data_IF_486752087593
#
_entry.id   IF_486752087593
#
_cell.length_a   1.000
_cell.length_b   1.000
_cell.length_c   1.000
_cell.angle_alpha   90.00
_cell.angle_beta   90.00
_cell.angle_gamma   90.00
#
_symmetry.space_group_name_H-M   'P 1'
#
loop_
_entity.id
_entity.type
_entity.pdbx_description
1 polymer ?
#
# COMPACT_ATOMS: atom_id res chain seq x y z
N UNK A 1 60.20 25.05 -20.29
CA UNK A 1 59.37 25.60 -20.71
C UNK A 1 58.44 25.11 -19.60
N UNK A 2 58.02 26.56 -18.89
CA UNK A 2 56.91 26.49 -18.04
C UNK A 2 55.54 27.27 -18.15
N UNK A 3 54.59 26.85 -18.49
CA UNK A 3 53.17 27.41 -19.17
C UNK A 3 52.47 27.90 -17.70
N UNK A 4 52.54 29.38 -17.74
CA UNK A 4 51.48 29.85 -16.60
C UNK A 4 50.01 30.04 -17.77
N UNK A 5 49.08 29.09 -16.13
CA UNK A 5 47.53 29.34 -16.88
C UNK A 5 46.58 30.58 -16.19
N UNK A 6 46.54 31.39 -16.44
CA UNK A 6 45.61 32.85 -15.97
C UNK A 6 44.19 32.07 -15.50
N UNK A 7 44.06 32.71 -14.11
CA UNK A 7 43.41 32.63 -13.10
C UNK A 7 42.23 33.91 -13.47
N UNK A 8 41.21 33.42 -14.35
CA UNK A 8 39.67 33.97 -14.37
C UNK A 8 39.12 34.04 -13.16
N UNK A 9 38.53 35.32 -12.83
CA UNK A 9 37.61 35.83 -11.93
C UNK A 9 36.22 34.60 -11.87
N UNK A 10 36.04 34.33 -10.47
CA UNK A 10 34.69 33.94 -10.47
C UNK A 10 33.83 34.81 -10.39
N UNK A 11 32.83 34.65 -10.86
CA UNK A 11 31.66 35.76 -10.88
C UNK A 11 30.65 35.29 -9.16
N UNK A 12 30.67 36.38 -8.32
CA UNK A 12 29.81 36.20 -7.24
C UNK A 12 27.90 36.13 -7.55
N UNK A 13 27.48 34.96 -8.16
CA UNK A 13 26.06 34.70 -8.22
C UNK A 13 25.21 35.20 -6.28
N UNK A 14 24.74 36.54 -6.78
CA UNK A 14 23.93 36.89 -5.56
C UNK A 14 22.69 35.57 -5.42
N UNK A 15 22.40 35.13 -4.64
CA UNK A 15 21.52 34.03 -3.89
C UNK A 15 19.94 34.93 -3.89
N UNK A 16 18.99 34.81 -4.74
CA UNK A 16 17.57 35.43 -4.66
C UNK A 16 17.25 35.24 -3.29
N UNK A 17 16.76 36.74 -3.21
CA UNK A 17 15.75 37.33 -1.36
C UNK A 17 14.57 36.38 -1.39
N UNK A 18 14.91 35.67 -0.42
CA UNK A 18 13.34 34.89 -0.37
C UNK A 18 11.95 35.70 -0.08
N UNK A 19 11.24 35.28 -1.12
CA UNK A 19 9.68 36.31 -0.99
C UNK A 19 9.04 35.78 0.53
N UNK A 20 8.27 36.51 1.54
CA UNK A 20 7.75 36.22 2.49
C UNK A 20 6.88 35.32 2.52
N UNK A 21 6.89 34.17 3.20
CA UNK A 21 5.39 32.96 2.67
C UNK A 21 4.53 33.84 3.34
N UNK A 22 3.16 33.84 3.12
CA UNK A 22 1.93 34.16 3.33
C UNK A 22 1.82 33.66 4.44
N UNK A 23 1.04 34.04 5.42
CA UNK A 23 0.64 32.83 6.84
C UNK A 23 -1.06 32.42 6.48
N UNK A 24 -0.71 30.91 6.74
CA UNK A 24 -1.53 30.25 6.99
C UNK A 24 -3.03 30.80 7.41
N UNK A 25 -3.86 31.02 6.63
CA UNK A 25 -5.25 31.33 7.88
C UNK A 25 -5.58 30.05 8.81
N UNK A 26 -6.47 30.43 9.96
CA UNK A 26 -6.38 29.72 11.12
C UNK A 26 -7.44 28.48 10.80
N UNK A 27 -7.40 27.43 11.39
CA UNK A 27 -8.44 26.37 10.86
C UNK A 27 -9.40 26.75 12.51
N UNK A 28 -10.53 27.15 11.76
CA UNK A 28 -12.23 27.33 12.90
C UNK A 28 -12.45 26.35 13.29
N UNK A 29 -12.81 25.85 14.72
CA UNK A 29 -13.44 24.69 15.54
C UNK A 29 -14.91 24.51 14.77
N UNK A 30 -15.41 23.29 14.69
CA UNK A 30 -16.33 22.58 13.97
C UNK A 30 -17.06 23.06 15.16
N UNK A 31 -18.20 23.65 14.87
CA UNK A 31 -19.36 24.40 15.10
C UNK A 31 -20.28 23.10 14.22
N UNK A 32 -21.37 22.63 15.68
CA UNK A 32 -22.32 21.43 14.83
C UNK A 32 -23.35 22.44 14.62
N UNK A 33 -24.00 21.74 13.39
CA UNK A 33 -25.51 22.41 12.95
C UNK A 33 -26.60 21.03 12.86
N UNK A 34 -27.56 21.50 13.06
CA UNK A 34 -28.93 20.77 13.17
C UNK A 34 -29.38 21.02 11.96
N UNK A 35 -29.79 20.07 11.26
CA UNK A 35 -30.82 20.28 10.55
C UNK A 35 -31.83 20.87 9.89
N UNK A 36 -32.30 20.74 8.40
CA UNK A 36 -33.30 21.00 7.49
C UNK A 36 -32.65 22.16 6.53
N UNK A 37 -32.54 21.94 5.31
CA UNK A 37 -33.50 22.32 4.21
C UNK A 37 -33.77 20.94 3.39
N UNK A 38 -34.86 21.20 2.17
CA UNK A 38 -35.05 20.57 1.39
C UNK A 38 -34.55 20.69 -0.39
N UNK A 39 -34.23 19.74 -0.63
CA UNK A 39 -33.81 19.41 -2.12
C UNK A 39 -34.36 18.51 -2.80
N UNK A 40 -35.07 18.29 -3.44
CA UNK A 40 -34.89 17.24 -4.40
C UNK A 40 -34.59 17.00 -5.66
N UNK A 41 -33.44 15.63 -5.71
CA UNK A 41 -32.34 14.83 -6.73
C UNK A 41 -33.18 13.56 -6.73
N UNK A 42 -33.39 13.15 -7.81
CA UNK A 42 -32.84 11.62 -7.67
C UNK A 42 -32.10 10.97 -7.80
N UNK A 43 -32.09 10.63 -6.67
CA UNK A 43 -30.99 9.30 -5.56
C UNK A 43 -31.56 8.03 -6.06
N UNK A 44 -31.54 7.51 -7.04
CA UNK A 44 -32.18 5.95 -6.64
C UNK A 44 -31.21 5.02 -5.71
N UNK A 45 -31.86 4.97 -4.26
CA UNK A 45 -31.32 4.79 -3.35
C UNK A 45 -31.53 3.19 -3.05
N UNK A 46 -30.45 2.39 -2.70
CA UNK A 46 -30.49 1.41 -2.72
C UNK A 46 -31.29 0.24 -1.81
N UNK A 47 -32.32 0.14 -2.21
CA UNK A 47 -33.47 -0.58 -1.34
C UNK A 47 -33.92 -1.31 -0.37
N UNK A 48 -34.24 -1.02 0.50
CA UNK A 48 -34.90 -2.11 1.43
C UNK A 48 -34.82 -3.62 1.03
N UNK A 49 -34.38 -4.67 1.36
CA UNK A 49 -34.82 -6.28 0.57
C UNK A 49 -36.16 -6.74 1.07
N UNK A 50 -36.90 -6.95 -0.05
CA UNK A 50 -37.98 -8.02 -0.23
C UNK A 50 -37.65 -9.24 0.03
N UNK A 51 -38.03 -9.72 1.70
CA UNK A 51 -38.20 -10.71 1.72
C UNK A 51 -37.95 -11.91 0.72
N UNK A 52 -37.47 -12.53 0.19
CA UNK A 52 -37.59 -14.00 -0.86
C UNK A 52 -36.40 -14.66 -0.98
N UNK A 53 -35.73 -15.74 0.16
CA UNK A 53 -34.90 -16.41 -0.66
C UNK A 53 -34.74 -17.72 -0.02
N UNK A 54 -34.99 -19.13 -0.76
CA UNK A 54 -35.12 -20.52 -0.48
C UNK A 54 -33.45 -20.59 0.50
N UNK A 55 -32.91 -21.25 1.38
CA UNK A 55 -31.89 -21.77 1.18
C UNK A 55 -31.52 -22.58 0.36
N UNK A 56 -30.59 -22.06 -0.55
CA UNK A 56 -29.51 -23.23 -1.19
C UNK A 56 -28.14 -23.23 -0.48
N UNK A 57 -28.03 -24.41 -1.00
CA UNK A 57 -26.41 -25.27 -0.09
C UNK A 57 -25.34 -24.41 -0.59
N UNK A 58 -24.07 -24.23 -0.12
CA UNK A 58 -22.96 -23.50 -0.12
C UNK A 58 -22.77 -24.15 -1.54
N UNK A 59 -22.11 -23.07 -2.34
CA UNK A 59 -22.31 -23.61 -3.93
C UNK A 59 -20.64 -24.11 -3.54
N UNK A 60 -20.64 -25.53 -4.67
CA UNK A 60 -19.40 -26.22 -4.69
C UNK A 60 -18.12 -25.63 -5.18
N UNK A 61 -17.10 -25.56 -4.43
CA UNK A 61 -15.60 -24.94 -4.61
C UNK A 61 -15.48 -25.17 -5.76
N UNK A 62 -15.29 -24.19 -6.56
CA UNK A 62 -14.59 -23.99 -8.22
C UNK A 62 -12.99 -24.12 -7.77
N UNK A 63 -12.25 -24.96 -8.25
CA UNK A 63 -10.66 -24.90 -8.11
C UNK A 63 -10.06 -23.54 -8.80
N UNK A 64 -9.62 -23.02 -7.81
CA UNK A 64 -8.33 -21.98 -7.98
C UNK A 64 -8.10 -22.08 -9.55
N UNK A 65 -8.12 -20.85 -10.62
CA UNK A 65 -7.10 -20.96 -11.49
C UNK A 65 -6.07 -21.51 -11.29
N UNK A 66 -4.75 -22.44 -12.24
CA UNK A 66 -3.84 -22.61 -11.60
C UNK A 66 -2.78 -20.82 -12.23
N UNK A 67 -1.96 -20.82 -10.93
CA UNK A 67 -1.49 -19.54 -10.62
C UNK A 67 -0.72 -19.01 -11.64
N UNK A 68 -0.58 -17.53 -12.17
CA UNK A 68 0.09 -17.14 -12.95
C UNK A 68 1.45 -17.58 -13.15
N UNK A 69 2.14 -18.04 -13.64
CA UNK A 69 3.42 -19.28 -13.42
C UNK A 69 4.44 -17.81 -12.92
N UNK A 70 4.79 -18.40 -12.23
CA UNK A 70 6.13 -17.41 -11.23
C UNK A 70 7.20 -16.83 -12.06
N UNK A 71 7.19 -16.30 -13.11
CA UNK A 71 7.96 -16.16 -14.49
C UNK A 71 8.39 -14.89 -14.25
N UNK A 72 9.27 -14.16 -14.59
CA UNK A 72 9.67 -13.38 -14.45
C UNK A 72 9.44 -12.53 -15.25
N UNK A 73 8.35 -10.88 -15.00
CA UNK A 73 7.84 -10.03 -15.95
C UNK A 73 9.54 -9.44 -17.04
N UNK A 74 9.43 -9.95 -18.31
CA UNK A 74 10.45 -9.56 -19.41
C UNK A 74 10.44 -7.23 -18.83
N UNK A 75 11.60 -6.96 -18.58
CA UNK A 75 11.43 -5.72 -18.67
C UNK A 75 10.70 -5.00 -20.09
N UNK A 76 10.03 -4.10 -19.85
CA UNK A 76 9.83 -3.46 -20.76
C UNK A 76 10.81 -2.57 -21.34
N UNK A 77 10.64 -1.95 -22.89
CA UNK A 77 11.95 -1.71 -23.70
C UNK A 77 12.30 -0.73 -23.27
N UNK A 78 11.58 0.74 -22.52
CA UNK A 78 11.97 1.77 -21.78
C UNK A 78 12.63 1.48 -21.27
N UNK A 79 12.25 0.97 -20.49
CA UNK A 79 13.06 0.64 -18.67
C UNK A 79 14.40 -0.22 -18.91
N UNK A 80 14.48 -1.07 -20.33
CA UNK A 80 15.79 -1.40 -20.50
C UNK A 80 16.62 -0.33 -21.09
N UNK A 81 16.22 -0.04 -21.98
CA UNK A 81 17.04 1.67 -22.35
C UNK A 81 17.28 2.59 -21.75
N UNK A 82 16.70 3.08 -20.23
CA UNK A 82 16.90 3.42 -19.52
C UNK A 82 18.26 2.95 -18.74
N UNK A 83 18.19 1.54 -18.07
CA UNK A 83 18.53 0.80 -17.34
C UNK A 83 20.21 0.92 -18.22
N UNK A 84 20.54 0.74 -19.17
CA UNK A 84 21.75 0.56 -19.97
C UNK A 84 22.29 1.59 -20.00
N UNK A 85 21.33 2.69 -20.13
CA UNK A 85 21.81 4.36 -20.45
C UNK A 85 22.57 4.81 -19.33
N UNK A 86 21.90 3.93 -17.96
CA UNK A 86 22.49 4.59 -16.45
C UNK A 86 23.80 3.87 -16.34
N UNK A 87 23.81 2.52 -16.41
CA UNK A 87 24.80 1.92 -16.37
C UNK A 87 26.03 2.27 -17.26
N UNK A 88 25.92 2.61 -18.47
CA UNK A 88 26.94 3.34 -19.13
C UNK A 88 27.62 4.73 -18.70
N UNK A 89 27.20 5.36 -18.08
CA UNK A 89 27.31 6.33 -17.45
C UNK A 89 27.78 6.38 -16.02
N UNK A 90 28.16 5.15 -15.36
CA UNK A 90 28.77 5.01 -13.90
C UNK A 90 29.95 4.89 -14.29
N UNK A 91 30.49 5.20 -13.38
CA UNK A 91 32.27 4.95 -13.27
C UNK A 91 32.26 3.63 -13.10
N UNK A 92 33.47 2.81 -13.38
CA UNK A 92 33.71 1.29 -13.04
C UNK A 92 33.12 0.35 -11.92
N UNK A 93 33.52 1.29 -10.78
CA UNK A 93 33.28 -0.03 -9.90
C UNK A 93 32.13 0.18 -8.99
N UNK A 94 31.37 1.22 -9.33
CA UNK A 94 30.20 1.86 -9.57
C UNK A 94 28.73 1.01 -9.75
N UNK A 95 29.29 0.89 -11.32
CA UNK A 95 28.69 0.13 -12.60
C UNK A 95 28.96 -1.30 -12.16
N UNK A 96 30.10 -1.67 -11.80
CA UNK A 96 30.25 -2.93 -11.09
C UNK A 96 29.55 -3.40 -9.92
N UNK A 97 29.06 -2.76 -8.93
CA UNK A 97 28.43 -2.44 -8.02
C UNK A 97 27.26 -2.93 -8.35
N UNK A 98 26.47 -1.84 -9.13
CA UNK A 98 25.17 -1.89 -9.66
C UNK A 98 25.23 -3.09 -10.32
N UNK A 99 25.71 -3.93 -11.47
CA UNK A 99 25.45 -4.67 -11.90
C UNK A 99 25.26 -6.19 -11.42
N UNK A 100 25.97 -6.11 -10.39
CA UNK A 100 26.13 -7.75 -9.75
C UNK A 100 24.53 -7.39 -8.62
N UNK A 101 24.42 -6.27 -8.35
CA UNK A 101 22.95 -6.38 -7.55
C UNK A 101 21.93 -6.41 -8.35
N UNK A 102 22.02 -5.90 -9.69
CA UNK A 102 20.91 -6.47 -10.17
C UNK A 102 20.46 -7.56 -10.82
N UNK A 103 21.60 -8.00 -11.07
CA UNK A 103 21.77 -9.38 -11.65
C UNK A 103 21.48 -10.32 -10.63
N UNK A 104 22.05 -9.99 -9.17
CA UNK A 104 21.83 -10.46 -7.70
C UNK A 104 20.21 -10.84 -7.52
N UNK A 105 19.58 -9.76 -7.53
CA UNK A 105 18.30 -9.20 -6.46
C UNK A 105 17.44 -8.60 -7.35
N UNK A 106 17.72 -8.48 -8.64
CA UNK A 106 16.39 -7.47 -9.44
C UNK A 106 15.83 -8.36 -10.53
N UNK A 107 16.57 -8.34 -11.70
CA UNK A 107 16.79 -9.00 -13.00
C UNK A 107 16.13 -10.05 -12.98
N UNK A 108 16.65 -11.34 -12.11
CA UNK A 108 15.86 -12.59 -11.76
C UNK A 108 14.98 -12.68 -10.97
N UNK A 109 13.41 -11.68 -11.07
CA UNK A 109 12.81 -11.93 -9.89
C UNK A 109 11.65 -11.56 -11.02
N UNK A 110 10.15 -12.02 -10.22
CA UNK A 110 8.89 -12.26 -10.55
C UNK A 110 8.58 -10.60 -10.80
N UNK A 111 9.51 -9.85 -10.26
CA UNK A 111 8.79 -7.94 -10.39
C UNK A 111 9.97 -7.27 -10.75
N UNK A 112 11.50 -7.88 -11.66
CA UNK A 112 12.03 -7.30 -12.47
C UNK A 112 12.04 -5.93 -13.12
N UNK A 113 10.79 -5.71 -13.63
CA UNK A 113 10.94 -4.31 -14.65
C UNK A 113 9.94 -3.37 -13.44
N UNK A 114 9.20 -3.48 -12.53
CA UNK A 114 9.03 -2.36 -11.45
C UNK A 114 10.00 -2.05 -10.67
N UNK A 115 11.08 -3.55 -10.22
CA UNK A 115 12.28 -3.05 -9.16
C UNK A 115 13.35 -2.54 -9.45
N UNK A 116 13.39 -2.49 -11.33
CA UNK A 116 14.46 -1.18 -12.26
C UNK A 116 14.02 -0.22 -12.21
N UNK A 117 12.60 0.04 -12.61
CA UNK A 117 12.31 1.28 -12.58
C UNK A 117 12.43 2.17 -11.45
N UNK A 118 11.98 1.24 -10.23
CA UNK A 118 12.06 1.72 -8.73
C UNK A 118 14.01 1.72 -8.41
N UNK A 119 15.06 1.27 -9.17
CA UNK A 119 16.08 1.50 -9.02
C UNK A 119 16.53 3.03 -9.89
N UNK A 120 16.25 3.06 -10.94
CA UNK A 120 16.33 4.38 -12.03
C UNK A 120 15.55 5.31 -11.00
N UNK A 121 14.64 5.50 -10.57
CA UNK A 121 14.13 6.63 -9.69
C UNK A 121 14.83 6.81 -8.19
N UNK A 122 15.39 5.89 -7.65
CA UNK A 122 16.27 5.98 -6.38
C UNK A 122 17.30 6.60 -6.49
N UNK A 123 18.05 5.73 -7.52
CA UNK A 123 19.27 6.38 -7.78
C UNK A 123 19.48 8.13 -8.35
N UNK A 124 18.85 8.62 -9.24
CA UNK A 124 18.38 10.07 -9.15
C UNK A 124 18.17 10.67 -7.87
N UNK A 125 17.17 10.24 -6.85
CA UNK A 125 17.42 10.64 -6.04
C UNK A 125 18.51 11.02 -4.96
N UNK A 126 19.42 9.52 -5.36
CA UNK A 126 20.52 9.53 -4.73
C UNK A 126 21.70 10.40 -4.90
N UNK A 127 21.68 10.88 -6.46
CA UNK A 127 22.77 11.64 -7.32
C UNK A 127 22.49 13.04 -6.34
N UNK A 128 21.24 13.73 -6.36
CA UNK A 128 20.80 14.98 -5.93
C UNK A 128 20.95 14.94 -4.53
N UNK A 129 20.70 13.88 -3.22
CA UNK A 129 21.33 13.86 -1.82
C UNK A 129 22.26 12.63 -1.55
N UNK A 130 23.12 12.92 -1.74
CA UNK A 130 24.30 11.67 -1.96
C UNK A 130 24.63 11.27 -0.31
N UNK A 131 24.43 12.27 0.64
CA UNK A 131 24.52 12.18 1.85
C UNK A 131 23.52 11.82 2.95
N UNK A 132 22.55 12.14 2.37
CA UNK A 132 21.26 11.38 3.28
C UNK A 132 20.46 10.16 2.42
N UNK A 133 20.55 9.64 1.10
CA UNK A 133 19.99 8.69 0.64
C UNK A 133 21.56 7.91 0.12
N UNK A 134 21.94 6.64 1.10
CA UNK A 134 23.13 6.06 0.42
C UNK A 134 22.91 4.85 -0.18
N UNK A 135 23.88 4.32 -1.16
CA UNK A 135 23.21 3.09 -2.17
C UNK A 135 23.01 2.12 -1.26
N UNK A 136 23.19 1.72 -0.34
CA UNK A 136 22.94 0.81 0.74
C UNK A 136 21.56 0.94 1.09
N UNK A 137 20.86 1.93 0.75
CA UNK A 137 19.34 2.54 1.41
C UNK A 137 18.58 1.66 -0.32
N UNK A 138 19.23 2.83 -1.54
CA UNK A 138 18.55 2.25 -2.60
C UNK A 138 18.62 1.33 -3.01
N UNK A 139 19.86 -0.11 -2.89
CA UNK A 139 19.78 -1.26 -2.88
C UNK A 139 18.24 -1.92 -2.32
N UNK A 140 18.24 -1.53 -0.57
CA UNK A 140 17.69 -2.21 0.44
C UNK A 140 15.90 -2.06 0.20
N UNK A 141 15.43 -0.60 -0.97
CA UNK A 141 14.19 -0.46 -0.92
C UNK A 141 13.97 -1.37 -2.55
N UNK A 142 14.79 -0.97 -3.61
CA UNK A 142 15.15 -1.51 -4.64
C UNK A 142 14.66 -3.18 -4.09
N UNK A 143 15.72 -4.02 -3.73
CA UNK A 143 15.21 -5.16 -3.40
C UNK A 143 13.96 -5.42 -2.74
N UNK A 144 13.37 -4.82 -1.75
CA UNK A 144 12.15 -5.15 -1.24
C UNK A 144 11.02 -4.88 -1.92
N UNK A 145 11.24 -4.35 -3.62
CA UNK A 145 10.51 -4.08 -4.54
C UNK A 145 10.34 -5.66 -5.23
N UNK A 146 11.76 -5.83 -5.21
CA UNK A 146 12.00 -7.08 -6.04
C UNK A 146 11.46 -8.15 -5.81
N UNK A 147 11.83 -8.92 -4.46
CA UNK A 147 12.38 -10.35 -3.89
C UNK A 147 10.54 -10.25 -3.75
N UNK A 148 9.88 -11.38 -4.11
CA UNK A 148 8.55 -11.87 -3.54
C UNK A 148 8.38 -12.03 -1.92
N UNK A 149 7.57 -11.06 -1.47
CA UNK A 149 7.05 -11.18 -0.24
C UNK A 149 7.11 -12.80 0.21
N UNK A 150 5.87 -13.71 -0.63
CA UNK A 150 5.92 -15.03 -0.11
C UNK A 150 6.28 -15.60 -0.95
N UNK A 151 6.52 -17.00 -0.88
CA UNK A 151 6.71 -18.17 -1.96
C UNK A 151 5.21 -18.59 -2.33
N UNK A 152 4.47 -18.21 -1.86
CA UNK A 152 2.49 -18.87 -2.55
C UNK A 152 2.30 -17.97 -3.74
N UNK A 153 1.02 -18.11 -4.32
CA UNK A 153 1.04 -17.75 -5.36
C UNK A 153 0.36 -16.57 -5.31
N UNK A 154 0.10 -15.77 -4.28
CA UNK A 154 -0.42 -14.58 -3.66
C UNK A 154 1.11 -13.70 -3.15
N UNK A 155 1.81 -14.54 -3.26
CA UNK A 155 2.91 -13.87 -2.28
C UNK A 155 3.99 -13.16 -3.27
N UNK A 156 3.47 -13.23 -4.74
CA UNK A 156 4.45 -12.45 -5.71
C UNK A 156 5.23 -11.39 -6.14
N UNK A 157 4.54 -10.38 -5.22
CA UNK A 157 4.66 -9.26 -5.33
C UNK A 157 5.81 -8.87 -4.48
N UNK A 158 6.65 -7.64 -4.08
CA UNK A 158 7.48 -7.21 -3.22
C UNK A 158 7.08 -6.95 -1.93
N UNK A 159 7.98 -6.72 -1.19
CA UNK A 159 7.97 -6.29 0.13
C UNK A 159 7.38 -5.13 0.40
N UNK A 160 7.90 -4.40 -0.57
CA UNK A 160 7.70 -2.81 -0.58
C UNK A 160 6.87 -2.76 -2.48
N UNK A 161 5.71 -1.79 -2.44
CA UNK A 161 5.17 -1.06 -3.46
C UNK A 161 6.67 -0.40 -4.24
N UNK A 162 6.88 0.08 -5.86
CA UNK A 162 7.29 1.01 -6.38
C UNK A 162 6.71 2.62 -5.33
N UNK A 163 5.95 2.56 -5.56
CA UNK A 163 4.98 3.73 -4.83
C UNK A 163 5.89 4.00 -2.88
N UNK A 164 5.68 2.83 -2.30
CA UNK A 164 6.20 3.26 -1.25
C UNK A 164 7.55 3.32 -0.68
N UNK A 165 8.37 2.59 -1.80
CA UNK A 165 9.94 2.89 -1.54
C UNK A 165 10.12 4.43 -2.38
N UNK A 166 9.54 4.72 -3.19
CA UNK A 166 9.79 6.42 -3.14
C UNK A 166 9.21 7.04 -2.67
N UNK A 167 8.37 6.87 -1.48
CA UNK A 167 7.62 7.59 -0.26
C UNK A 167 8.51 7.72 0.64
N UNK A 168 9.43 6.40 0.99
CA UNK A 168 10.58 6.46 1.87
C UNK A 168 11.52 6.71 1.59
N UNK A 169 12.00 7.14 0.47
CA UNK A 169 13.22 7.90 -0.29
C UNK A 169 13.16 9.40 -0.21
N UNK A 170 11.67 9.83 -0.20
CA UNK A 170 11.52 11.14 -0.08
C UNK A 170 11.43 11.46 1.47
N UNK A 171 10.56 10.62 2.54
CA UNK A 171 10.69 10.94 3.93
C UNK A 171 12.17 11.12 4.54
N UNK A 172 13.49 9.97 3.97
CA UNK A 172 14.59 10.09 4.34
C UNK A 172 15.52 11.45 3.71
N UNK A 173 15.29 11.61 2.95
CA UNK A 173 15.79 13.06 1.99
C UNK A 173 15.18 14.03 3.13
N UNK A 174 13.72 14.41 3.40
CA UNK A 174 13.18 15.31 4.14
C UNK A 174 13.19 15.84 5.63
N UNK A 175 13.84 14.19 6.28
CA UNK A 175 13.66 13.99 7.87
C UNK A 175 14.69 14.84 8.58
N UNK A 176 14.43 15.51 9.48
CA UNK A 176 15.51 15.46 10.49
C UNK A 176 16.68 15.64 10.53
N UNK A 177 17.81 16.05 11.35
CA UNK A 177 19.37 15.50 12.04
C UNK A 177 18.50 14.40 12.56
N UNK A 178 18.03 14.23 13.67
CA UNK A 178 18.09 13.62 14.84
C UNK A 178 17.26 11.97 13.78
N UNK A 179 16.20 12.27 13.41
CA UNK A 179 15.17 11.41 12.94
C UNK A 179 16.23 10.52 11.83
N UNK A 180 16.60 11.39 11.18
CA UNK A 180 17.97 10.28 10.22
C UNK A 180 18.97 9.33 10.69
N UNK A 181 19.47 9.85 12.27
CA UNK A 181 20.78 9.18 12.95
C UNK A 181 19.67 8.01 13.04
N UNK A 182 18.36 8.52 14.00
CA UNK A 182 17.62 7.37 14.67
C UNK A 182 17.19 5.98 13.55
N UNK A 183 17.01 6.42 12.43
CA UNK A 183 17.01 5.81 11.24
C UNK A 183 17.82 4.78 10.70
N UNK A 184 19.60 5.43 10.95
CA UNK A 184 20.47 4.89 11.00
C UNK A 184 20.88 3.81 12.21
N UNK A 185 20.46 3.93 13.23
CA UNK A 185 20.78 3.25 13.95
C UNK A 185 19.94 2.07 14.07
N UNK A 186 18.16 2.19 13.64
CA UNK A 186 17.66 1.52 13.84
C UNK A 186 17.34 0.28 12.97
N UNK A 187 18.26 0.92 11.25
CA UNK A 187 18.69 0.50 9.99
C UNK A 187 20.06 -0.75 10.13
N UNK A 188 20.75 -0.22 11.07
CA UNK A 188 22.04 -0.99 11.38
C UNK A 188 21.90 -1.95 12.84
N UNK A 189 20.75 -2.16 13.52
CA UNK A 189 20.09 -3.07 14.64
C UNK A 189 19.51 -3.82 13.87
N UNK A 190 18.61 -4.05 12.66
CA UNK A 190 18.61 -5.07 11.95
C UNK A 190 18.89 -6.35 12.23
N UNK A 191 18.36 -7.79 12.42
CA UNK A 191 18.86 -8.97 12.30
C UNK A 191 19.80 -8.60 14.11
N UNK A 192 19.47 -8.45 14.60
CA UNK A 192 20.33 -8.25 16.41
C UNK A 192 19.61 -8.05 17.35
N UNK A 193 19.92 -8.30 18.45
CA UNK A 193 19.11 -8.15 20.02
C UNK A 193 19.91 -7.96 20.51
N UNK A 194 20.14 -7.35 21.27
CA UNK A 194 21.03 -6.62 22.65
C UNK A 194 22.36 -6.28 21.63
N UNK A 195 22.35 -6.21 20.81
CA UNK A 195 23.73 -5.97 20.10
C UNK A 195 24.43 -7.50 19.22
N UNK A 196 23.51 -8.40 19.71
CA UNK A 196 23.96 -9.77 19.25
C UNK A 196 23.44 -10.00 18.01
N UNK A 197 24.08 -10.83 16.67
CA UNK A 197 23.01 -11.57 15.74
C UNK A 197 22.09 -12.37 16.40
N UNK A 198 21.35 -12.42 15.45
CA UNK A 198 20.17 -13.33 16.24
C UNK A 198 20.24 -14.47 14.82
N UNK A 199 20.04 -16.13 15.10
CA UNK A 199 20.68 -17.04 13.94
C UNK A 199 18.55 -16.93 13.41
N UNK A 200 19.10 -17.13 12.15
CA UNK A 200 18.26 -16.85 11.43
C UNK A 200 17.07 -15.58 11.24
N UNK A 201 17.68 -14.78 11.52
CA UNK A 201 16.67 -13.31 11.37
C UNK A 201 16.86 -13.20 9.50
N UNK A 202 15.79 -12.64 8.93
CA UNK A 202 16.34 -11.77 7.86
C UNK A 202 16.21 -10.57 8.00
N UNK A 203 17.39 -9.88 7.83
CA UNK A 203 18.06 -8.64 8.20
C UNK A 203 17.06 -7.72 7.03
N UNK A 204 17.49 -8.07 5.52
CA UNK A 204 16.97 -7.73 4.54
C UNK A 204 15.29 -7.53 4.23
N UNK A 205 14.50 -8.23 5.31
CA UNK A 205 13.24 -8.27 5.13
C UNK A 205 13.20 -6.92 6.16
N UNK A 206 13.39 -7.21 7.38
CA UNK A 206 13.49 -6.22 8.33
C UNK A 206 14.05 -4.72 8.34
N UNK A 207 14.96 -4.67 7.06
CA UNK A 207 15.35 -3.26 6.86
C UNK A 207 14.41 -2.73 5.85
N UNK A 208 13.84 -3.61 5.07
CA UNK A 208 13.07 -3.64 3.93
C UNK A 208 11.72 -3.26 4.70
N UNK A 209 10.70 -3.08 5.98
CA UNK A 209 9.95 -3.16 6.53
C UNK A 209 10.28 -1.97 7.39
N UNK A 210 11.16 -1.42 7.91
CA UNK A 210 10.99 -0.55 8.64
C UNK A 210 11.69 0.17 7.56
N UNK A 211 11.85 0.70 6.56
CA UNK A 211 11.70 1.60 5.26
C UNK A 211 10.50 1.68 4.94
N UNK A 212 9.63 0.78 4.87
CA UNK A 212 7.87 0.99 4.50
C UNK A 212 6.99 1.38 5.78
N UNK A 213 7.78 1.23 7.03
CA UNK A 213 6.81 2.61 7.78
C UNK A 213 7.92 3.99 8.11
N UNK A 214 9.00 3.71 7.59
CA UNK A 214 8.91 5.20 7.03
C UNK A 214 8.52 6.29 5.98
N UNK A 215 8.00 5.18 4.55
CA UNK A 215 7.04 5.42 4.03
C UNK A 215 5.43 5.99 4.14
N UNK A 216 4.97 5.15 5.03
CA UNK A 216 4.01 5.34 5.28
C UNK A 216 3.60 6.06 6.42
N UNK A 217 4.81 6.87 6.99
CA UNK A 217 4.87 8.38 7.77
C UNK A 217 5.39 9.44 6.72
N UNK A 218 5.54 9.35 5.10
CA UNK A 218 6.59 10.37 4.66
C UNK A 218 6.22 11.74 4.78
N UNK A 219 5.03 11.90 4.84
CA UNK A 219 4.50 13.49 4.75
C UNK A 219 5.10 14.18 6.35
N UNK A 220 4.89 13.60 7.34
CA UNK A 220 4.96 14.03 9.02
C UNK A 220 6.53 13.82 9.19
N UNK A 221 6.88 13.15 8.44
CA UNK A 221 9.13 12.97 8.45
C UNK A 221 9.78 13.89 7.56
N UNK A 222 9.04 13.81 6.05
CA UNK A 222 9.58 14.74 5.51
C UNK A 222 9.39 16.17 5.43
N UNK A 223 8.08 16.09 6.26
CA UNK A 223 7.77 17.92 6.78
C UNK A 223 7.59 18.01 8.20
N UNK A 224 8.11 17.86 9.05
CA UNK A 224 8.11 18.19 10.50
C UNK A 224 7.19 19.30 11.19
N UNK A 225 6.26 19.28 12.07
CA UNK A 225 5.59 20.61 12.41
C UNK A 225 6.33 21.44 13.11
N UNK A 226 6.10 22.63 13.35
CA UNK A 226 6.65 23.47 14.06
C UNK A 226 7.95 22.97 15.46
N UNK A 227 6.99 22.44 16.25
CA UNK A 227 6.68 21.88 17.56
C UNK A 227 8.23 20.55 17.42
N UNK A 228 7.68 19.95 16.61
CA UNK A 228 8.61 19.00 16.14
C UNK A 228 9.94 19.21 15.81
N UNK A 229 10.25 19.99 15.09
CA UNK A 229 11.43 21.22 14.61
C UNK A 229 12.09 21.35 16.13
N UNK A 230 11.02 22.01 16.47
CA UNK A 230 12.12 22.94 18.05
C UNK A 230 12.44 21.15 18.92
N UNK A 231 11.39 20.34 19.58
CA UNK A 231 12.62 19.15 20.09
C UNK A 231 13.52 18.71 19.15
N UNK A 232 13.56 18.78 18.16
CA UNK A 232 15.13 17.74 17.47
C UNK A 232 16.10 18.79 17.14
N UNK A 233 15.97 20.35 17.67
CA UNK A 233 16.69 21.47 17.76
C UNK A 233 17.45 20.83 19.45
N UNK A 234 16.63 20.14 20.43
CA UNK A 234 17.34 19.89 21.75
C UNK A 234 17.38 18.09 21.39
N UNK A 235 17.14 17.71 20.30
CA UNK A 235 18.14 16.61 20.53
C UNK A 235 16.92 15.26 20.32
N UNK A 236 15.69 15.63 20.65
CA UNK A 236 14.36 14.79 20.11
C UNK A 236 14.01 14.33 18.95
N UNK A 237 13.87 12.92 18.93
CA UNK A 237 13.03 12.44 17.87
C UNK A 237 11.73 12.73 17.58
N UNK A 238 11.33 12.71 16.67
CA UNK A 238 9.38 13.00 16.50
C UNK A 238 8.67 12.11 16.59
N UNK A 239 7.69 11.25 16.93
CA UNK A 239 6.76 10.65 17.18
C UNK A 239 6.82 9.67 16.32
N UNK A 240 6.64 9.97 15.16
CA UNK A 240 6.70 9.13 13.39
C UNK A 240 7.49 8.59 13.43
N UNK A 241 8.97 8.51 14.14
CA UNK A 241 10.44 7.94 13.87
C UNK A 241 10.05 7.50 14.91
N UNK A 242 10.12 7.78 16.43
CA UNK A 242 9.71 6.58 17.54
C UNK A 242 9.15 5.18 17.52
N UNK A 243 7.88 5.96 16.76
CA UNK A 243 7.09 4.84 16.49
C UNK A 243 7.65 3.53 15.25
N UNK A 244 8.43 3.96 14.33
CA UNK A 244 9.38 3.03 13.30
C UNK A 244 10.58 2.54 13.95
N UNK A 245 11.19 3.37 15.35
CA UNK A 245 12.47 2.64 16.09
C UNK A 245 11.93 1.76 16.90
N UNK A 246 10.70 2.06 17.60
CA UNK A 246 10.10 1.11 17.89
C UNK A 246 9.45 -0.45 17.28
N UNK A 247 9.29 -0.14 16.55
CA UNK A 247 8.94 -1.25 15.46
C UNK A 247 10.11 -1.73 14.57
N UNK A 248 10.99 -1.61 14.78
CA UNK A 248 12.47 -1.88 14.13
C UNK A 248 12.91 -2.81 15.16
N UNK A 249 13.00 -2.34 17.06
CA UNK A 249 13.02 -3.12 17.80
C UNK A 249 12.29 -4.60 18.05
N UNK A 250 11.10 -4.37 17.92
CA UNK A 250 10.18 -5.32 17.53
C UNK A 250 10.19 -6.74 16.50
N UNK A 251 10.51 -6.14 15.40
CA UNK A 251 10.84 -7.19 14.42
C UNK A 251 12.62 -7.45 14.40
N UNK A 252 13.47 -6.79 14.88
CA UNK A 252 14.34 -7.14 15.33
C UNK A 252 14.86 -8.71 15.66
N UNK A 253 15.55 -9.58 14.93
CA UNK A 253 16.00 -10.58 14.45
C UNK A 253 14.43 -11.75 14.43
N UNK A 254 14.10 -11.75 13.28
CA UNK A 254 12.56 -12.67 13.17
C UNK A 254 12.84 -12.64 12.04
N UNK A 255 12.39 -14.42 11.52
CA UNK A 255 12.42 -14.54 10.62
C UNK A 255 11.92 -14.32 9.50
N UNK A 256 11.95 -14.47 8.06
CA UNK A 256 11.28 -14.30 6.68
C UNK A 256 9.63 -14.52 7.58
N UNK A 257 9.27 -15.75 7.05
CA UNK A 257 8.20 -15.97 6.71
C UNK A 257 7.27 -15.47 7.91
N UNK A 258 7.59 -15.02 9.27
CA UNK A 258 7.02 -14.52 10.33
C UNK A 258 6.76 -12.59 10.01
N UNK A 259 7.90 -12.34 9.54
CA UNK A 259 7.78 -11.14 8.87
C UNK A 259 6.67 -10.59 8.13
N UNK A 260 6.83 -11.79 7.09
CA UNK A 260 6.08 -11.49 5.97
C UNK A 260 4.55 -11.40 6.28
N UNK A 261 4.09 -12.62 7.20
CA UNK A 261 2.92 -12.75 7.68
C UNK A 261 2.14 -11.71 8.17
N UNK A 262 3.46 -11.26 9.15
CA UNK A 262 2.45 -10.13 10.14
C UNK A 262 2.86 -8.55 10.09
N UNK A 263 3.17 -8.80 8.57
CA UNK A 263 3.14 -7.16 7.97
C UNK A 263 2.26 -6.75 6.64
N UNK A 264 0.74 -7.62 7.08
CA UNK A 264 -0.08 -7.59 5.84
C UNK A 264 -1.47 -8.07 6.46
N UNK A 265 -2.38 -8.22 6.00
CA UNK A 265 -3.74 -8.80 6.52
C UNK A 265 -3.73 -9.48 5.31
N UNK A 266 -3.54 -9.78 4.38
CA UNK A 266 -3.79 -10.33 2.98
C UNK A 266 -3.10 -11.63 3.37
N UNK A 267 -3.75 -12.81 2.65
CA UNK A 267 -3.39 -14.32 2.64
C UNK A 267 -2.67 -14.32 1.35
N UNK A 268 -1.09 -14.58 2.18
CA UNK A 268 -0.09 -14.48 0.78
C UNK A 268 0.26 -16.22 0.30
N UNK A 269 -0.73 -16.55 0.46
CA UNK A 269 -0.47 -18.42 -0.22
C UNK A 269 -1.58 -17.98 -0.78
N UNK A 270 -2.43 -17.12 -1.02
CA UNK A 270 -3.76 -16.98 -1.98
C UNK A 270 -4.61 -18.24 -0.96
N UNK A 271 -5.93 -18.08 -0.45
CA UNK A 271 -6.63 -19.11 0.60
C UNK A 271 -7.40 -17.77 1.51
N UNK A 272 -8.07 -18.94 2.54
CA UNK A 272 -9.30 -17.64 3.50
C UNK A 272 -8.51 -17.51 4.42
N UNK A 273 -7.25 -17.02 4.66
CA UNK A 273 -6.29 -16.46 6.32
C UNK A 273 -6.38 -14.96 6.01
N UNK A 274 -7.28 -14.23 5.14
CA UNK A 274 -6.54 -12.86 5.10
C UNK A 274 -8.09 -12.26 5.85
N UNK A 275 -8.19 -11.23 6.24
CA UNK A 275 -8.79 -10.33 7.17
C UNK A 275 -9.91 -10.57 6.96
N UNK A 276 -10.83 -10.92 7.84
CA UNK A 276 -12.27 -11.40 7.85
C UNK A 276 -13.29 -9.73 8.44
N UNK A 277 -14.42 -9.45 7.84
CA UNK A 277 -15.00 -9.03 8.11
C UNK A 277 -16.29 -9.55 9.56
N UNK A 278 -16.15 -8.78 10.30
CA UNK A 278 -16.94 -9.44 11.48
C UNK A 278 -18.51 -9.02 11.86
N UNK A 279 -18.74 -7.38 11.20
CA UNK A 279 -20.28 -7.37 11.26
C UNK A 279 -20.67 -7.53 9.56
N UNK A 280 -22.00 -7.65 9.77
CA UNK A 280 -22.91 -7.53 8.42
C UNK A 280 -22.43 -6.01 7.82
N UNK A 281 -22.22 -6.09 6.57
CA UNK A 281 -21.65 -4.87 5.98
C UNK A 281 -20.67 -3.83 6.48
N UNK A 282 -19.54 -4.26 7.19
CA UNK A 282 -18.44 -4.14 7.20
C UNK A 282 -17.91 -4.38 5.91
N UNK A 283 -17.90 -5.22 4.91
CA UNK A 283 -17.25 -5.05 3.93
C UNK A 283 -15.91 -3.87 3.33
N UNK A 284 -16.62 -2.65 3.35
CA UNK A 284 -15.64 -1.77 3.41
C UNK A 284 -15.23 -1.42 4.37
N UNK A 285 -15.24 -0.56 5.59
CA UNK A 285 -14.54 -0.87 6.80
C UNK A 285 -13.44 -2.14 6.57
N UNK A 286 -14.03 -3.11 6.87
CA UNK A 286 -12.54 -3.91 6.53
C UNK A 286 -11.83 -4.29 5.11
N UNK A 287 -12.14 -3.64 4.21
CA UNK A 287 -11.48 -3.20 3.39
C UNK A 287 -10.26 -2.17 3.24
N UNK A 288 -11.01 -1.45 4.17
CA UNK A 288 -9.82 -0.08 4.56
C UNK A 288 -8.70 -0.39 5.45
N UNK A 289 -9.17 -1.19 6.58
CA UNK A 289 -8.29 -1.95 6.92
C UNK A 289 -6.97 -2.86 6.33
N UNK A 290 -7.23 -3.80 5.40
CA UNK A 290 -6.68 -4.82 4.39
C UNK A 290 -5.88 -3.41 3.85
N UNK A 291 -6.17 -2.65 3.45
CA UNK A 291 -5.73 -1.46 2.41
C UNK A 291 -4.35 -1.06 3.11
N UNK A 292 -5.17 -0.38 4.27
CA UNK A 292 -4.05 0.58 5.43
C UNK A 292 -2.89 -0.98 6.05
N UNK A 293 -3.11 -1.79 6.06
CA UNK A 293 -2.07 -3.07 6.82
C UNK A 293 -1.07 -3.10 5.10
N UNK A 294 -1.65 -3.47 3.99
CA UNK A 294 -0.78 -3.57 3.18
C UNK A 294 0.36 -1.82 3.30
N UNK A 295 -0.43 -0.89 3.49
CA UNK A 295 0.56 0.05 3.63
C UNK A 295 1.27 0.66 4.39
N UNK A 296 0.68 -0.08 5.68
CA UNK A 296 1.83 0.52 6.67
C UNK A 296 2.06 -0.87 7.60
N UNK A 297 3.11 -1.41 7.78
CA UNK A 297 3.29 -2.50 8.45
C UNK A 297 3.48 -2.45 10.43
N UNK A 298 2.98 -1.38 10.41
CA UNK A 298 2.96 -1.22 12.02
C UNK A 298 1.62 -1.11 12.26
N UNK A 299 0.51 -1.16 11.40
CA UNK A 299 -0.73 -1.33 11.86
C UNK A 299 -1.25 -2.87 11.44
N UNK A 300 -0.32 -3.61 10.27
CA UNK A 300 -0.55 -4.96 9.79
C UNK A 300 0.15 -5.74 11.49
N UNK A 301 0.78 -5.33 11.93
CA UNK A 301 1.72 -5.99 13.17
C UNK A 301 0.68 -5.98 13.93
N UNK A 302 -0.17 -4.84 14.37
CA UNK A 302 -1.27 -4.54 14.98
C UNK A 302 -2.03 -5.52 14.90
N UNK A 303 -2.85 -5.82 13.79
CA UNK A 303 -4.05 -6.68 13.72
C UNK A 303 -3.69 -8.12 13.81
N UNK A 304 -2.17 -8.51 14.09
CA UNK A 304 -2.17 -9.83 14.01
C UNK A 304 -1.50 -9.79 15.34
N UNK A 305 -2.12 -9.09 16.38
CA UNK A 305 -2.41 -9.39 18.12
C UNK A 305 -3.57 -10.31 18.20
N UNK A 306 -4.71 -10.15 17.60
CA UNK A 306 -5.60 -11.36 17.75
C UNK A 306 -6.22 -12.29 16.12
N UNK A 307 -6.83 -13.33 16.13
CA UNK A 307 -6.60 -13.72 14.73
C UNK A 307 -7.50 -12.79 13.45
N UNK A 308 -6.67 -12.23 12.66
CA UNK A 308 -7.71 -12.01 11.55
C UNK A 308 -8.98 -12.45 10.51
N UNK A 309 -8.86 -13.72 10.62
CA UNK A 309 -10.06 -14.87 10.32
C UNK A 309 -10.76 -15.22 10.95
N UNK A 310 -11.27 -14.13 11.61
CA UNK A 310 -12.17 -14.54 12.78
C UNK A 310 -12.94 -13.91 12.49
N UNK A 311 -14.89 -14.42 13.11
CA UNK A 311 -16.23 -13.76 13.17
C UNK A 311 -16.28 -13.08 14.35
N UNK A 312 -15.34 -12.82 15.69
CA UNK A 312 -15.56 -12.28 16.85
C UNK A 312 -15.63 -11.10 16.94
N UNK A 313 -16.99 -10.57 17.21
CA UNK A 313 -16.82 -9.05 17.17
C UNK A 313 -16.24 -8.27 18.22
N UNK A 314 -15.98 -9.17 19.44
CA UNK A 314 -15.69 -8.06 20.79
C UNK A 314 -14.29 -7.94 20.62
N UNK A 315 -12.98 -7.96 19.27
CA UNK A 315 -11.90 -7.83 19.45
C UNK A 315 -11.62 -6.36 19.06
N UNK A 316 -10.23 -5.82 19.21
CA UNK A 316 -9.71 -4.91 18.62
C UNK A 316 -10.03 -4.27 17.23
N UNK A 317 -9.93 -5.70 16.71
CA UNK A 317 -10.31 -5.40 15.07
C UNK A 317 -12.04 -5.63 14.98
N UNK A 318 -12.64 -6.02 15.55
CA UNK A 318 -14.33 -5.65 15.41
C UNK A 318 -14.54 -4.64 16.22
N UNK A 319 -14.24 -4.02 16.79
CA UNK A 319 -14.48 -2.42 17.82
C UNK A 319 -14.27 -1.43 16.35
N UNK A 320 -13.15 -2.03 16.16
CA UNK A 320 -12.51 -0.42 14.66
C UNK A 320 -13.33 -0.85 13.51
N UNK A 321 -13.81 -2.15 12.69
CA UNK A 321 -14.84 -1.90 12.26
C UNK A 321 -16.10 -1.38 12.31
N UNK A 322 -16.71 -1.69 13.69
CA UNK A 322 -18.16 -1.11 14.23
C UNK A 322 -18.15 0.14 13.89
N UNK A 323 -17.15 0.63 14.82
CA UNK A 323 -16.67 2.32 14.82
C UNK A 323 -16.84 2.69 13.23
N UNK A 324 -16.12 2.41 12.59
CA UNK A 324 -16.35 3.21 11.35
C UNK A 324 -17.37 2.75 10.37
N UNK A 325 -18.02 1.76 10.60
CA UNK A 325 -19.51 1.28 10.19
C UNK A 325 -20.20 2.44 10.56
N UNK A 326 -20.51 2.19 12.34
CA UNK A 326 -21.16 3.40 12.46
C UNK A 326 -21.26 4.92 12.11
N UNK A 327 -20.02 5.34 12.25
CA UNK A 327 -19.57 6.60 12.13
C UNK A 327 -19.75 6.96 10.45
N UNK A 328 -20.08 6.14 9.83
CA UNK A 328 -20.55 6.36 8.07
C UNK A 328 -21.94 5.90 7.96
N UNK A 329 -22.92 5.88 9.03
CA UNK A 329 -24.48 5.73 8.87
C UNK A 329 -24.93 4.23 8.58
N UNK A 330 -23.70 3.13 8.46
CA UNK A 330 -23.99 1.76 8.37
C UNK A 330 -24.63 1.43 10.11
N UNK A 331 -25.07 0.12 10.21
CA UNK A 331 -25.39 -0.73 11.72
C UNK A 331 -24.71 -1.27 11.60
N UNK A 332 -23.75 -1.93 12.88
CA UNK A 332 -22.52 -3.29 13.17
C UNK A 332 -23.21 -4.46 13.86
N UNK A 333 -24.38 -5.07 13.07
CA UNK A 333 -24.59 -6.25 13.64
C UNK A 333 -23.87 -7.03 13.64
N UNK A 334 -23.26 -8.14 14.58
CA UNK A 334 -22.70 -8.84 14.64
C UNK A 334 -22.91 -10.03 13.17
N UNK A 335 -21.94 -10.89 12.13
CA UNK A 335 -22.08 -11.83 11.69
C UNK A 335 -22.45 -13.14 12.72
N UNK A 336 -23.69 -13.49 12.20
CA UNK A 336 -24.03 -14.98 12.63
C UNK A 336 -24.11 -16.00 11.45
N UNK A 337 -23.63 -16.18 10.49
CA UNK A 337 -23.87 -16.67 9.29
C UNK A 337 -25.01 -16.79 8.08
N UNK A 338 -25.82 -15.43 8.67
CA UNK A 338 -26.70 -15.16 7.62
C UNK A 338 -26.49 -13.83 7.47
N UNK A 339 -26.95 -13.09 6.25
CA UNK A 339 -27.40 -11.39 5.93
C UNK A 339 -28.66 -11.06 6.26
N UNK A 340 -28.86 -10.64 7.63
CA UNK A 340 -29.56 -9.75 7.74
C UNK A 340 -30.23 -8.69 7.15
N UNK A 341 -31.08 -7.72 7.40
CA UNK A 341 -31.73 -6.65 6.65
C UNK A 341 -30.38 -5.86 7.14
N UNK A 342 -29.66 -5.24 6.29
CA UNK A 342 -28.95 -4.15 6.61
C UNK A 342 -29.04 -3.11 6.12
N UNK A 343 -28.09 -1.77 6.70
CA UNK A 343 -28.08 -0.36 5.71
C UNK A 343 -26.84 -0.56 5.25
N UNK A 344 -26.29 -0.90 4.26
CA UNK A 344 -24.80 -1.29 3.70
C UNK A 344 -24.18 0.54 3.95
N UNK A 345 -22.96 0.96 2.98
CA UNK A 345 -22.63 2.19 2.67
C UNK A 345 -22.86 2.77 1.51
N UNK A 346 -23.09 4.20 1.58
CA UNK A 346 -22.84 4.26 0.07
C UNK A 346 -21.27 4.64 -0.35
N UNK A 347 -21.42 5.00 -1.69
CA UNK A 347 -20.06 4.77 -2.31
C UNK A 347 -19.34 6.29 -1.68
N UNK A 348 -19.71 7.62 -1.36
CA UNK A 348 -19.26 8.58 -0.85
C UNK A 348 -18.52 8.29 0.52
N UNK A 349 -19.49 7.47 1.47
CA UNK A 349 -18.94 7.04 2.35
C UNK A 349 -18.31 5.93 2.66
N UNK A 350 -17.49 4.70 1.99
CA UNK A 350 -16.71 4.06 1.41
C UNK A 350 -15.40 5.18 1.16
N UNK A 351 -15.60 6.10 0.34
CA UNK A 351 -14.32 6.94 -0.19
C UNK A 351 -13.91 7.50 1.57
N UNK A 352 -14.27 7.96 2.10
CA UNK A 352 -14.44 9.01 3.36
C UNK A 352 -13.85 7.80 4.83
N UNK A 353 -14.18 6.63 4.38
CA UNK A 353 -13.28 5.35 5.28
C UNK A 353 -11.69 5.57 4.61
N UNK A 354 -11.92 5.34 3.34
CA UNK A 354 -10.74 4.83 2.51
C UNK A 354 -9.56 6.45 2.94
N UNK A 355 -10.57 7.44 2.66
CA UNK A 355 -9.47 8.81 2.85
C UNK A 355 -9.33 8.96 4.75
N UNK A 356 -9.91 8.58 5.43
CA UNK A 356 -9.66 8.42 6.61
C UNK A 356 -8.78 7.51 7.22
N UNK A 357 -8.72 5.89 7.19
CA UNK A 357 -8.06 4.77 7.39
C UNK A 357 -6.73 4.53 6.30
N UNK A 358 -6.66 5.07 5.22
CA UNK A 358 -5.68 4.60 4.30
C UNK A 358 -4.76 5.50 3.90
N UNK A 359 -5.30 6.95 3.29
CA UNK A 359 -5.04 8.29 3.37
C UNK A 359 -3.37 8.41 4.14
N UNK A 360 -3.90 8.66 5.19
CA UNK A 360 -2.08 9.42 6.21
C UNK A 360 -1.33 8.18 5.68
N UNK A 361 -1.02 6.66 5.97
CA UNK A 361 -0.27 5.83 5.09
C UNK A 361 -0.28 6.13 3.63
N UNK A 362 -1.06 5.74 2.91
CA UNK A 362 -0.11 5.85 1.35
C UNK A 362 -0.27 6.69 0.52
N UNK A 363 -0.09 7.79 1.25
CA UNK A 363 0.09 9.20 1.03
C UNK A 363 -1.22 9.57 -0.15
N UNK A 364 -2.23 8.91 -0.28
CA UNK A 364 -3.22 9.25 -1.12
C UNK A 364 -3.84 9.66 -1.11
N UNK A 365 -5.09 10.90 -1.63
CA UNK A 365 -6.09 10.73 -1.69
C UNK A 365 -7.24 10.29 -2.87
N UNK A 366 -7.86 9.32 -2.51
CA UNK A 366 -8.92 8.23 -3.23
C UNK A 366 -10.11 9.19 -3.09
N UNK A 367 -10.42 8.89 -4.49
CA UNK A 367 -11.51 9.97 -5.05
C UNK A 367 -12.64 8.14 -5.65
N UNK A 368 -13.96 8.66 -5.78
CA UNK A 368 -14.96 7.65 -6.44
C UNK A 368 -15.04 7.33 -7.64
N UNK A 369 -14.85 6.52 -8.23
CA UNK A 369 -15.30 6.58 -9.80
C UNK A 369 -16.04 5.55 -9.96
N UNK A 370 -17.36 6.27 -10.85
CA UNK A 370 -18.54 5.39 -10.83
C UNK A 370 -18.34 4.76 -11.93
N UNK A 371 -18.59 3.42 -12.40
CA UNK A 371 -18.47 2.73 -13.45
C UNK A 371 -19.76 2.17 -13.97
N UNK A 372 -19.90 3.05 -15.41
CA UNK A 372 -20.99 2.39 -15.99
C UNK A 372 -21.26 1.03 -16.51
N UNK A 373 -22.61 0.48 -16.58
CA UNK A 373 -22.88 -0.89 -16.78
C UNK A 373 -22.41 -1.42 -17.88
N UNK A 374 -20.95 -1.71 -18.57
CA UNK A 374 -20.82 -2.09 -19.52
C UNK A 374 -19.78 -2.73 -19.58
N UNK A 375 -18.85 -3.67 -20.56
CA UNK A 375 -17.75 -3.91 -20.47
C UNK A 375 -16.67 -3.22 -20.99
N UNK A 376 -16.53 -2.50 -21.91
CA UNK A 376 -16.02 -1.39 -21.99
C UNK A 376 -15.56 -0.42 -21.29
N UNK A 377 -16.91 0.29 -20.42
CA UNK A 377 -16.13 1.07 -19.12
C UNK A 377 -15.68 0.09 -17.61
N UNK A 378 -15.73 -1.22 -17.36
CA UNK A 378 -15.18 -1.96 -16.96
C UNK A 378 -13.48 -1.94 -17.33
N UNK A 379 -13.36 -2.78 -18.32
CA UNK A 379 -12.26 -2.51 -18.73
C UNK A 379 -11.59 -1.07 -18.82
N UNK A 380 -11.73 -0.22 -19.06
CA UNK A 380 -11.22 1.09 -18.47
C UNK A 380 -10.82 1.89 -17.32
N UNK A 381 -12.22 1.08 -16.03
CA UNK A 381 -11.47 0.85 -14.71
C UNK A 381 -9.95 0.22 -14.31
N UNK A 382 -10.12 -0.98 -15.37
CA UNK A 382 -9.39 -1.94 -15.10
C UNK A 382 -8.08 -1.42 -15.47
N UNK A 383 -8.09 -0.81 -16.59
CA UNK A 383 -6.70 -0.24 -17.12
C UNK A 383 -5.98 0.33 -16.53
N UNK A 384 -7.03 1.68 -15.18
CA UNK A 384 -6.50 2.63 -14.33
C UNK A 384 -5.93 1.52 -13.15
N UNK A 385 -6.62 0.78 -12.80
CA UNK A 385 -6.12 0.27 -11.72
C UNK A 385 -4.86 -0.78 -11.49
N UNK A 386 -4.48 -1.27 -12.94
CA UNK A 386 -3.19 -1.66 -13.59
C UNK A 386 -2.20 -0.78 -13.55
N UNK A 387 -2.31 0.31 -13.70
CA UNK A 387 -1.22 0.89 -13.61
C UNK A 387 -0.92 1.64 -12.45
N UNK A 388 -1.63 1.35 -11.11
CA UNK A 388 -2.00 1.58 -9.81
C UNK A 388 -1.51 0.68 -9.29
N UNK A 389 -1.83 -0.73 -9.35
CA UNK A 389 -1.32 -2.10 -8.36
C UNK A 389 0.48 -2.28 -9.32
N UNK A 390 0.61 -1.87 -10.48
CA UNK A 390 1.92 -1.84 -11.00
C UNK A 390 3.06 -0.74 -10.58
N UNK A 391 2.57 -0.02 -10.04
CA UNK A 391 3.02 1.10 -8.97
C UNK A 391 3.43 0.91 -7.27
N UNK A 392 2.71 -0.79 -7.50
CA UNK A 392 2.19 -0.96 -5.60
C UNK A 392 1.50 -0.23 -4.84
N UNK A 393 0.23 -0.09 -5.42
CA UNK A 393 -0.80 0.78 -4.62
C UNK A 393 -2.25 -0.08 -4.80
N UNK A 394 -2.93 -0.49 -4.12
CA UNK A 394 -3.87 -0.97 -4.04
C UNK A 394 -4.89 0.17 -4.38
N UNK A 395 -5.80 -0.61 -4.68
CA UNK A 395 -7.18 -0.34 -5.66
C UNK A 395 -8.19 -1.24 -4.94
N UNK A 396 -9.09 -0.52 -3.79
CA UNK A 396 -10.32 -0.66 -2.80
C UNK A 396 -11.28 -0.48 -4.57
N UNK A 397 -12.26 -1.52 -4.70
CA UNK A 397 -13.51 -1.32 -5.23
C UNK A 397 -14.52 -2.08 -4.80
N UNK A 398 -15.98 -1.55 -5.55
CA UNK A 398 -17.22 -2.29 -5.05
C UNK A 398 -17.72 -2.71 -6.32
N UNK A 399 -18.16 -3.61 -5.79
CA UNK A 399 -18.94 -4.84 -6.88
C UNK A 399 -20.59 -4.43 -6.79
N UNK A 400 -21.56 -4.76 -7.63
CA UNK A 400 -23.34 -4.72 -7.27
C UNK A 400 -23.50 -6.55 -7.83
N UNK A 401 -24.16 -6.78 -6.79
CA UNK A 401 -24.38 -7.96 -7.61
C UNK A 401 -25.83 -7.93 -8.31
N UNK A 402 -26.02 -9.24 -8.99
CA UNK A 402 -27.74 -9.03 -9.86
C UNK A 402 -28.65 -9.19 -9.01
N UNK A 403 -28.44 -9.75 -7.43
CA UNK A 403 -29.99 -9.48 -6.81
C UNK A 403 -30.14 -8.24 -5.70
N UNK A 404 -29.09 -7.16 -6.30
CA UNK A 404 -29.24 -6.07 -5.22
C UNK A 404 -28.24 -6.11 -4.13
N UNK A 405 -27.65 -5.15 -3.39
CA UNK A 405 -26.82 -4.97 -2.29
C UNK A 405 -25.44 -4.53 -3.53
N UNK A 406 -24.10 -4.21 -2.48
CA UNK A 406 -22.87 -4.02 -2.89
C UNK A 406 -21.89 -4.78 -1.84
N UNK A 407 -21.32 -5.36 -2.36
CA UNK A 407 -19.97 -5.85 -1.67
C UNK A 407 -18.55 -4.86 -1.86
N UNK A 408 -17.59 -4.28 -1.08
CA UNK A 408 -16.57 -4.04 -1.13
C UNK A 408 -15.09 -4.63 -0.58
N UNK A 409 -13.83 -4.78 -1.50
CA UNK A 409 -12.70 -5.25 -1.46
C UNK A 409 -11.93 -4.68 -1.91
N UNK A 410 -10.60 -4.89 -1.82
CA UNK A 410 -8.86 -4.51 -2.23
C UNK A 410 -8.43 -5.21 -3.65
N UNK A 411 -7.63 -4.61 -4.35
CA UNK A 411 -6.71 -5.47 -5.46
C UNK A 411 -5.88 -5.11 -5.14
N UNK A 412 -4.45 -5.68 -5.05
CA UNK A 412 -3.27 -5.32 -4.28
C UNK A 412 -2.17 -5.76 -4.99
N UNK A 413 -2.46 -6.46 -6.52
CA UNK A 413 -1.36 -6.93 -6.84
C UNK A 413 -2.24 -6.84 -8.80
N UNK A 414 -0.72 -6.74 -9.85
CA UNK A 414 -2.07 -6.70 -11.26
C UNK A 414 -0.84 -7.42 -12.11
N UNK A 415 -0.72 -8.55 -12.89
CA UNK A 415 -0.07 -9.50 -13.41
C UNK A 415 -0.61 -10.41 -15.21
N UNK A 416 0.10 -10.38 -15.80
CA UNK A 416 0.37 -11.15 -17.11
C UNK A 416 -0.20 -9.33 -17.85
N UNK A 417 -0.64 -9.38 -19.47
CA UNK A 417 -0.98 -8.72 -20.32
C UNK A 417 -2.49 -9.07 -20.75
N UNK A 418 -2.94 -7.92 -21.82
CA UNK A 418 -3.76 -7.96 -22.18
C UNK A 418 -5.01 -8.94 -21.55
N UNK A 419 -5.28 -9.63 -22.53
CA UNK A 419 -6.82 -11.11 -21.99
C UNK A 419 -6.45 -11.57 -20.58
N UNK A 420 -4.89 -11.99 -20.83
CA UNK A 420 -4.49 -12.57 -19.91
C UNK A 420 -3.99 -11.94 -18.56
N UNK A 421 -4.43 -10.65 -18.21
CA UNK A 421 -4.19 -10.30 -17.10
C UNK A 421 -4.98 -10.29 -16.02
N UNK A 422 -4.29 -10.73 -14.62
CA UNK A 422 -4.55 -11.08 -13.70
C UNK A 422 -4.63 -10.16 -12.19
N UNK A 423 -5.82 -10.27 -11.71
CA UNK A 423 -5.72 -9.49 -10.26
C UNK A 423 -5.60 -10.00 -9.17
N UNK A 424 -5.01 -9.53 -8.03
CA UNK A 424 -4.78 -9.98 -6.92
C UNK A 424 -6.00 -9.41 -5.94
N UNK A 425 -7.10 -10.44 -5.50
CA UNK A 425 -8.24 -9.66 -5.13
C UNK A 425 -8.40 -10.30 -3.52
N UNK A 426 -8.33 -9.40 -2.45
CA UNK A 426 -9.10 -9.78 -0.92
C UNK A 426 -10.03 -9.57 -1.03
N UNK A 427 -11.00 -10.46 -0.67
CA UNK A 427 -12.47 -10.61 -0.33
C UNK A 427 -12.29 -10.57 1.40
N UNK A 428 -12.96 -9.43 2.20
CA UNK A 428 -12.97 -9.60 3.45
C UNK A 428 -14.44 -10.09 3.92
N UNK A 429 -15.39 -10.66 2.95
CA UNK A 429 -16.46 -11.35 3.61
C UNK A 429 -16.27 -12.46 4.11
N UNK A 430 -14.91 -13.98 3.09
CA UNK A 430 -14.71 -14.59 3.99
C UNK A 430 -13.23 -14.45 4.06
N UNK A 431 -12.69 -13.57 4.01
CA UNK A 431 -11.38 -13.53 4.78
C UNK A 431 -10.27 -14.14 3.34
N UNK A 432 -11.08 -13.97 2.27
CA UNK A 432 -10.32 -14.55 0.80
C UNK A 432 -9.65 -14.03 -0.29
N UNK A 433 -7.90 -14.48 -0.43
CA UNK A 433 -7.50 -13.82 -1.02
C UNK A 433 -7.03 -14.75 -2.50
N UNK A 434 -7.08 -14.19 -3.58
CA UNK A 434 -7.24 -15.48 -5.07
C UNK A 434 -7.30 -14.16 -6.17
N UNK A 435 -6.45 -14.79 -7.40
CA UNK A 435 -6.01 -14.01 -8.35
C UNK A 435 -7.44 -14.13 -9.36
N UNK A 436 -7.99 -13.51 -9.97
CA UNK A 436 -9.20 -13.01 -10.30
C UNK A 436 -8.90 -12.81 -12.16
N UNK A 437 -9.31 -13.30 -13.09
CA UNK A 437 -9.15 -13.01 -14.76
C UNK A 437 -9.47 -11.46 -14.59
N UNK A 438 -9.20 -10.21 -15.37
CA UNK A 438 -9.63 -9.44 -16.14
C UNK A 438 -10.62 -9.29 -16.78
N UNK A 439 -10.66 -10.15 -17.57
CA UNK A 439 -11.71 -10.89 -19.17
C UNK A 439 -12.90 -10.97 -18.22
N UNK A 440 -13.14 -11.52 -16.92
CA UNK A 440 -14.10 -12.08 -15.72
C UNK A 440 -14.61 -10.69 -15.63
N UNK A 441 -13.86 -9.89 -14.84
CA UNK A 441 -14.10 -8.56 -14.66
C UNK A 441 -15.12 -7.82 -15.36
N UNK A 442 -14.32 -7.53 -16.45
CA UNK A 442 -14.94 -6.79 -17.78
C UNK A 442 -16.32 -6.89 -18.10
N UNK A 443 -16.19 -8.55 -18.06
CA UNK A 443 -17.74 -9.28 -18.72
C UNK A 443 -18.72 -9.14 -17.71
N UNK A 444 -18.36 -8.62 -16.24
CA UNK A 444 -19.27 -8.58 -15.26
C UNK A 444 -19.98 -10.01 -14.70
N UNK A 445 -19.08 -10.84 -14.87
CA UNK A 445 -19.12 -12.26 -14.71
C UNK A 445 -18.57 -12.84 -13.41
N UNK A 446 -17.53 -12.27 -12.87
CA UNK A 446 -17.00 -12.26 -11.85
C UNK A 446 -17.67 -12.86 -10.47
N UNK A 447 -17.40 -14.12 -10.10
CA UNK A 447 -17.44 -14.97 -8.98
C UNK A 447 -16.93 -14.35 -7.81
N UNK A 448 -17.70 -13.42 -6.94
CA UNK A 448 -16.87 -12.61 -5.88
C UNK A 448 -18.16 -12.73 -4.76
N UNK A 449 -17.17 -13.27 -3.47
CA UNK A 449 -17.80 -14.04 -2.40
C UNK A 449 -19.34 -14.84 -3.08
N UNK A 450 -20.59 -14.70 -2.72
CA UNK A 450 -21.40 -15.41 -2.88
C UNK A 450 -22.11 -15.96 -4.03
N UNK A 451 -22.14 -14.80 -4.90
CA UNK A 451 -22.48 -14.31 -6.29
C UNK A 451 -21.69 -13.82 -7.38
N UNK A 452 -22.38 -13.43 -8.49
CA UNK A 452 -21.61 -13.02 -9.60
C UNK A 452 -22.01 -11.33 -9.14
N UNK A 453 -21.00 -10.61 -9.52
CA UNK A 453 -20.84 -9.22 -9.17
C UNK A 453 -20.06 -8.42 -10.66
N UNK A 454 -20.57 -7.28 -10.28
CA UNK A 454 -20.49 -6.11 -11.85
C UNK A 454 -19.23 -5.18 -11.21
N UNK A 455 -18.18 -4.82 -11.77
CA UNK A 455 -17.61 -3.78 -10.93
C UNK A 455 -18.25 -2.41 -11.29
N UNK A 456 -18.70 -1.55 -10.20
CA UNK A 456 -19.52 -0.75 -10.18
C UNK A 456 -18.56 0.77 -9.90
N UNK A 457 -17.99 0.00 -8.74
CA UNK A 457 -16.97 1.84 -8.90
C UNK A 457 -15.09 1.09 -7.97
N UNK A 458 -14.57 2.18 -8.43
CA UNK A 458 -13.42 2.34 -8.04
C UNK A 458 -12.74 3.22 -6.96
N UNK A 459 -11.80 3.44 -5.88
CA UNK A 459 -11.06 4.09 -5.63
C UNK A 459 -9.99 4.45 -5.72
N UNK A 460 -9.29 5.30 -6.52
CA UNK A 460 -8.05 5.04 -6.89
C UNK A 460 -8.10 7.23 -7.02
#
# INVERSE_FOLDING_TARGET
MSVRIPTAGVPQTRLPESQPVAPRAPISPSLGYATNDTFHADAGGIGRRGRTQRTAPPPATQPAAPAANSRAEPLQPETNTALQARLAAMPAPERERATRFLNQHVLNTPNADRATRTYLDLSAMQAARPARLSMDTVETLTRGVAEPRGTGAAGQEGILGPAQARAAASAIVGMTGEDFTALQGTLRNAGTRDGQPVPNADVQTERALILKAVGARSQELASPGVLDRVRNAFGDTTREMDDVARFGREIAGTPRDTLITQSTAIDVNAGSRALQQRFDDSCAPTAAQVAHADADPIYARQLHREPLHSLDANTNIGREQRRVLENNGGIARPRQGGTGDSLGVSPDAMRDMFNRGVSPNSNRTYATQTIADTPQARQGALDRADRLLRDGVDVPFAVLWNGGGGHAMVMSDARGQGANREYLVTDPMDGRTGWVRGSDIAAGNTRIGPGTGRLAWTFE
#
